data_IF_315015212655
#
_entry.id   IF_315015212655
#
_cell.length_a   1.000
_cell.length_b   1.000
_cell.length_c   1.000
_cell.angle_alpha   90.00
_cell.angle_beta   90.00
_cell.angle_gamma   90.00
#
_symmetry.space_group_name_H-M   'P 1'
#
loop_
_entity.id
_entity.type
_entity.pdbx_description
1 polymer ?
#
# COMPACT_ATOMS: atom_id res chain seq x y z
N UNK A 1 11.20 2.72 37.01
CA UNK A 1 10.04 2.64 35.66
C UNK A 1 11.07 1.30 35.53
N UNK A 2 10.00 0.45 34.45
CA UNK A 2 10.39 -0.65 33.33
C UNK A 2 11.14 0.34 32.74
N UNK A 3 12.47 -0.36 32.49
CA UNK A 3 13.51 -0.15 31.70
C UNK A 3 13.64 -0.55 30.84
N UNK A 4 13.93 0.72 29.51
CA UNK A 4 13.68 1.10 27.81
C UNK A 4 13.71 0.02 26.82
N UNK A 5 14.63 -1.29 27.36
CA UNK A 5 14.90 -2.45 26.55
C UNK A 5 13.46 -3.22 26.81
N UNK A 6 12.30 -3.46 27.71
CA UNK A 6 11.09 -3.85 28.02
C UNK A 6 10.05 -3.28 27.43
N UNK A 7 10.41 -1.62 27.64
CA UNK A 7 9.08 -0.98 27.03
C UNK A 7 9.25 -1.37 24.91
N UNK A 8 10.52 -1.43 24.68
CA UNK A 8 10.59 -1.84 23.17
C UNK A 8 9.85 -2.84 22.83
N UNK A 9 10.12 -4.05 23.96
CA UNK A 9 9.38 -5.73 23.26
C UNK A 9 7.73 -5.39 23.80
N UNK A 10 7.19 -4.01 24.56
CA UNK A 10 5.60 -4.15 24.70
C UNK A 10 5.17 -3.83 23.27
N UNK A 11 6.30 -2.70 22.93
CA UNK A 11 5.87 -1.75 21.35
C UNK A 11 5.62 -2.94 20.54
N UNK A 12 6.75 -3.72 20.55
CA UNK A 12 6.45 -4.39 19.12
C UNK A 12 5.42 -5.65 18.99
N UNK A 13 4.96 -5.64 20.44
CA UNK A 13 3.83 -6.79 20.36
C UNK A 13 2.19 -5.87 20.09
N UNK A 14 2.33 -4.24 20.62
CA UNK A 14 1.32 -3.66 20.47
C UNK A 14 1.29 -3.41 18.88
N UNK A 15 2.35 -3.26 18.42
CA UNK A 15 2.62 -3.16 16.77
C UNK A 15 2.30 -4.34 15.80
N UNK A 16 2.44 -5.47 16.52
CA UNK A 16 1.66 -6.48 16.05
C UNK A 16 0.12 -7.04 16.02
N UNK A 17 -0.33 -6.06 17.16
CA UNK A 17 -1.66 -5.69 17.35
C UNK A 17 -1.99 -5.16 16.85
N UNK A 18 -1.97 -4.09 16.13
CA UNK A 18 -2.31 -2.98 15.31
C UNK A 18 -2.34 -3.56 13.74
N UNK A 19 -1.26 -4.13 13.70
CA UNK A 19 -0.74 -4.46 11.93
C UNK A 19 -1.86 -5.74 11.94
N UNK A 20 -2.37 -6.94 12.91
CA UNK A 20 -3.45 -7.91 13.00
C UNK A 20 -4.61 -7.13 12.38
N UNK A 21 -5.17 -5.84 13.11
CA UNK A 21 -6.25 -5.21 13.10
C UNK A 21 -6.45 -4.68 11.82
N UNK A 22 -5.19 -4.15 11.82
CA UNK A 22 -5.14 -3.51 9.72
C UNK A 22 -5.50 -4.68 8.44
N UNK A 23 -5.09 -5.92 8.93
CA UNK A 23 -4.77 -7.01 8.22
C UNK A 23 -6.24 -7.63 8.05
N UNK A 24 -6.95 -7.68 9.63
CA UNK A 24 -8.85 -7.76 9.56
C UNK A 24 -9.29 -6.93 8.58
N UNK A 25 -9.06 -5.49 8.99
CA UNK A 25 -9.26 -4.34 7.86
C UNK A 25 -9.36 -4.83 6.85
N UNK A 26 -8.62 -4.94 5.96
CA UNK A 26 -8.12 -5.12 4.74
C UNK A 26 -9.08 -6.50 4.24
N UNK A 27 -9.18 -7.78 5.04
CA UNK A 27 -9.63 -8.63 4.80
C UNK A 27 -11.32 -8.66 4.59
N UNK A 28 -11.80 -7.27 5.32
CA UNK A 28 -13.07 -6.99 5.59
C UNK A 28 -13.80 -6.57 4.15
N UNK A 29 -14.15 -7.27 3.83
CA UNK A 29 -14.79 -6.91 1.89
C UNK A 29 -15.86 -6.36 2.19
N UNK A 30 -16.73 -5.62 2.85
CA UNK A 30 -17.42 -3.95 3.11
C UNK A 30 -16.65 -3.21 2.98
N UNK A 31 -15.37 -2.74 3.69
CA UNK A 31 -14.75 -1.62 3.30
C UNK A 31 -13.73 -1.81 2.33
N UNK A 32 -13.87 -1.08 0.84
CA UNK A 32 -13.85 -0.78 -0.08
C UNK A 32 -12.17 -1.30 -0.39
N UNK A 33 -11.36 -1.53 0.63
CA UNK A 33 -9.81 -1.38 0.59
C UNK A 33 -9.26 -2.21 -0.29
N UNK A 34 -9.37 -3.40 -0.59
CA UNK A 34 -9.39 -4.70 -1.35
C UNK A 34 -9.13 -3.98 -2.74
N UNK A 35 -10.11 -3.23 -3.28
CA UNK A 35 -10.51 -2.83 -4.42
C UNK A 35 -9.66 -1.52 -4.75
N UNK A 36 -9.13 -0.80 -3.53
CA UNK A 36 -8.68 0.08 -3.45
C UNK A 36 -6.46 -0.65 -3.88
N UNK A 37 -6.53 -1.30 -3.39
CA UNK A 37 -5.47 -2.37 -3.44
C UNK A 37 -5.35 -2.58 -5.05
N UNK A 38 -6.35 -3.01 -5.65
CA UNK A 38 -6.30 -3.61 -6.60
C UNK A 38 -6.64 -2.40 -7.58
N UNK A 39 -6.62 -0.80 -8.07
CA UNK A 39 -6.29 0.15 -8.64
C UNK A 39 -5.24 0.43 -8.53
N UNK A 40 -4.33 -0.02 -9.34
CA UNK A 40 -3.16 -0.33 -9.43
C UNK A 40 -1.67 0.20 -8.44
N UNK A 41 -1.16 1.63 -9.61
CA UNK A 41 0.29 2.21 -8.73
C UNK A 41 -0.75 3.03 -6.80
N UNK A 42 -1.67 3.63 -6.79
CA UNK A 42 -2.17 4.01 -5.39
C UNK A 42 -2.16 2.83 -4.31
N UNK A 43 -2.73 1.75 -5.11
CA UNK A 43 -2.78 0.25 -4.40
C UNK A 43 -1.17 0.19 -3.65
N UNK A 44 -0.59 0.30 -4.40
CA UNK A 44 1.13 -0.12 -4.10
C UNK A 44 1.73 0.72 -2.94
N UNK A 45 1.17 1.54 -2.95
CA UNK A 45 2.11 3.04 -1.77
C UNK A 45 1.10 2.68 -0.81
N UNK A 46 -0.17 1.83 -0.77
CA UNK A 46 -0.80 1.60 0.31
C UNK A 46 -0.40 0.34 1.12
N UNK A 47 -0.01 -0.85 0.10
CA UNK A 47 1.02 -2.12 0.43
C UNK A 47 2.03 -1.61 0.70
N UNK A 48 2.75 -0.67 0.23
CA UNK A 48 4.13 -0.41 0.93
C UNK A 48 4.07 0.02 1.98
N UNK A 49 3.25 0.88 2.72
CA UNK A 49 3.01 1.42 3.74
C UNK A 49 3.02 0.31 4.68
N UNK A 50 2.35 -0.95 4.41
CA UNK A 50 1.74 -1.47 5.29
C UNK A 50 2.80 -2.62 5.50
N UNK A 51 3.81 -2.91 4.73
CA UNK A 51 4.89 -3.78 4.69
C UNK A 51 5.75 -3.34 5.25
N UNK A 52 5.94 -1.98 5.28
CA UNK A 52 6.64 -1.24 5.80
C UNK A 52 6.66 -0.89 7.38
N UNK A 53 5.14 -1.15 7.80
CA UNK A 53 4.74 -0.93 8.80
C UNK A 53 4.83 -2.83 9.49
N UNK A 54 4.73 -3.81 9.37
CA UNK A 54 5.17 -4.64 9.43
C UNK A 54 6.26 -5.11 9.81
N UNK A 55 7.64 -4.63 9.11
CA UNK A 55 9.33 -4.56 9.29
C UNK A 55 9.70 -4.03 10.33
N UNK A 56 9.61 -2.03 10.03
CA UNK A 56 10.05 -1.17 10.94
C UNK A 56 9.63 -1.07 11.81
N UNK A 57 8.19 -1.34 12.24
CA UNK A 57 7.79 -1.13 13.57
C UNK A 57 7.95 -2.60 14.77
N UNK A 58 7.78 -3.99 14.55
CA UNK A 58 8.56 -5.17 15.36
C UNK A 58 9.94 -4.97 15.06
N UNK A 59 10.11 -4.77 14.09
CA UNK A 59 11.54 -5.26 14.15
C UNK A 59 12.71 -4.22 14.23
N UNK A 60 12.48 -3.25 14.16
CA UNK A 60 13.60 -2.27 14.98
C UNK A 60 12.94 -1.80 16.37
N UNK A 61 11.85 -2.17 17.05
CA UNK A 61 11.44 -2.12 18.20
C UNK A 61 12.09 -3.31 19.01
N UNK A 62 12.50 -4.27 18.12
CA UNK A 62 12.91 -5.50 18.55
C UNK A 62 14.85 -5.61 18.80
N UNK A 63 15.38 -5.00 17.96
CA UNK A 63 16.66 -3.95 17.34
C UNK A 63 16.97 -3.12 18.81
N UNK A 64 16.32 -1.69 18.70
CA UNK A 64 16.55 -1.31 19.99
C UNK A 64 16.20 -1.83 21.70
N UNK A 65 15.74 -2.66 21.22
CA UNK A 65 15.51 -3.57 22.65
C UNK A 65 16.71 -4.26 23.25
N UNK A 66 17.57 -4.49 22.08
CA UNK A 66 18.59 -5.52 22.21
C UNK A 66 20.18 -4.40 22.16
N UNK A 67 19.70 -3.33 21.85
CA UNK A 67 20.68 -1.77 22.05
C UNK A 67 20.86 -1.36 23.07
N UNK A 68 19.41 -0.82 23.69
CA UNK A 68 19.29 -0.35 25.22
C UNK A 68 19.60 -1.10 26.78
N UNK A 69 19.00 -2.82 26.37
CA UNK A 69 19.07 -3.52 27.16
C UNK A 69 17.82 -2.90 28.28
N UNK A 70 18.19 -3.46 29.61
CA UNK A 70 17.57 -2.95 30.89
C UNK A 70 17.90 -1.70 31.67
N UNK A 71 19.42 -0.95 31.07
CA UNK A 71 19.60 0.23 31.58
C UNK A 71 18.44 1.04 31.56
N UNK A 72 18.09 1.83 32.36
CA UNK A 72 17.28 3.00 32.65
C UNK A 72 18.04 4.23 31.97
N UNK A 73 17.42 4.62 30.84
CA UNK A 73 18.50 5.90 30.06
C UNK A 73 17.67 6.58 29.17
N UNK A 74 17.11 7.76 29.81
CA UNK A 74 16.40 9.01 29.36
C UNK A 74 16.24 9.22 28.31
N UNK A 75 17.93 8.74 27.38
CA UNK A 75 17.83 8.54 25.72
C UNK A 75 17.64 7.75 25.27
N UNK A 76 17.04 6.42 26.16
CA UNK A 76 16.48 5.34 25.50
C UNK A 76 15.16 5.95 25.20
N UNK A 77 14.20 6.02 26.12
CA UNK A 77 12.89 6.64 26.81
C UNK A 77 12.85 7.52 25.03
N UNK A 78 13.35 8.85 25.08
CA UNK A 78 13.48 9.72 23.91
C UNK A 78 13.78 9.24 22.61
N UNK A 79 14.60 8.22 22.37
CA UNK A 79 14.39 6.99 21.57
C UNK A 79 13.22 6.58 20.70
N UNK A 80 12.98 5.73 21.83
CA UNK A 80 11.49 5.25 21.87
C UNK A 80 10.63 5.71 21.65
N UNK A 81 10.28 7.06 22.25
CA UNK A 81 9.41 7.94 21.63
C UNK A 81 9.33 8.60 20.56
N UNK A 82 10.17 8.69 19.63
CA UNK A 82 10.38 9.23 18.56
C UNK A 82 11.02 8.02 17.36
N UNK A 83 11.17 7.04 17.65
CA UNK A 83 10.91 5.75 16.74
C UNK A 83 9.66 5.44 16.69
N UNK A 84 8.77 5.28 17.84
CA UNK A 84 7.25 4.53 17.27
C UNK A 84 6.42 5.76 16.38
N UNK A 85 7.15 6.94 17.16
CA UNK A 85 5.92 7.96 16.81
C UNK A 85 6.36 8.42 14.98
N UNK A 86 7.58 8.50 14.64
CA UNK A 86 7.98 8.64 13.44
C UNK A 86 7.70 7.34 12.42
N UNK A 87 7.62 5.94 12.86
CA UNK A 87 7.35 4.99 12.17
C UNK A 87 5.81 5.24 12.05
N UNK A 88 4.91 5.29 12.97
CA UNK A 88 3.46 5.05 12.71
C UNK A 88 3.08 6.28 11.64
N UNK A 89 3.59 7.67 11.87
CA UNK A 89 3.52 9.15 11.26
C UNK A 89 4.14 8.61 9.65
N UNK A 90 4.91 7.54 9.84
CA UNK A 90 5.34 7.64 8.13
C UNK A 90 4.33 6.43 7.38
N UNK A 91 4.56 5.38 8.29
CA UNK A 91 3.56 4.09 7.49
C UNK A 91 2.27 4.60 7.51
N UNK A 92 1.54 5.37 8.25
CA UNK A 92 -0.01 5.82 8.61
C UNK A 92 -0.21 6.93 7.06
N UNK A 93 0.89 7.54 7.01
CA UNK A 93 1.13 8.90 6.01
C UNK A 93 0.84 8.00 4.43
N UNK A 94 1.26 7.15 4.22
CA UNK A 94 1.58 6.30 3.09
C UNK A 94 0.54 5.21 3.44
N UNK A 95 -0.24 4.73 3.64
CA UNK A 95 -1.10 4.29 3.96
C UNK A 95 -2.70 4.95 3.64
N UNK A 96 -2.48 6.20 4.36
CA UNK A 96 -3.49 6.86 4.06
C UNK A 96 -3.64 7.78 2.60
N UNK A 97 -2.15 8.08 1.58
CA UNK A 97 -2.42 8.71 0.74
C UNK A 97 -2.16 7.99 -0.42
N UNK A 98 -2.35 6.19 -0.04
CA UNK A 98 -2.30 5.22 -1.22
C UNK A 98 -4.25 4.97 -1.17
N UNK A 99 -4.64 5.41 0.17
CA UNK A 99 -6.07 4.62 0.08
C UNK A 99 -6.44 6.38 -0.46
N UNK A 100 -6.55 7.22 -0.31
CA UNK A 100 -7.20 8.48 -0.48
C UNK A 100 -6.69 8.62 -2.31
N UNK A 101 -5.51 8.26 -2.91
CA UNK A 101 -5.39 8.40 -4.20
C UNK A 101 -6.03 7.07 -5.06
N UNK A 102 -6.55 6.30 -4.31
CA UNK A 102 -7.21 4.96 -4.78
C UNK A 102 -8.51 5.26 -5.02
N UNK A 103 -9.49 5.87 -4.07
CA UNK A 103 -10.80 6.34 -3.66
C UNK A 103 -10.66 7.12 -5.03
N UNK A 104 -10.25 7.95 -4.89
CA UNK A 104 -10.09 9.29 -6.15
C UNK A 104 -10.10 8.74 -7.83
N UNK A 105 -9.64 7.40 -8.04
CA UNK A 105 -9.26 6.79 -9.01
C UNK A 105 -11.05 5.74 -8.92
N UNK A 106 -11.19 5.75 -8.23
CA UNK A 106 -12.49 4.89 -8.24
C UNK A 106 -13.70 6.10 -8.81
N UNK A 107 -13.75 6.99 -8.83
CA UNK A 107 -14.71 8.14 -8.83
C UNK A 107 -14.87 8.12 -10.79
N UNK A 108 -13.03 7.83 -11.14
CA UNK A 108 -13.58 7.38 -12.69
C UNK A 108 -13.87 6.26 -13.16
N UNK A 109 -15.36 6.13 -14.02
CA UNK A 109 -15.44 4.66 -14.66
C UNK A 109 -14.31 4.79 -15.72
N UNK A 110 -13.45 3.49 -15.77
CA UNK A 110 -12.51 2.73 -16.71
C UNK A 110 -13.81 2.34 -17.77
N UNK A 111 -14.77 2.08 -17.91
CA UNK A 111 -16.02 1.80 -18.19
C UNK A 111 -16.16 2.00 -19.57
N UNK A 112 -15.28 3.35 -20.32
CA UNK A 112 -15.82 3.90 -21.87
C UNK A 112 -14.27 4.23 -22.31
N UNK A 113 -13.39 3.32 -22.00
CA UNK A 113 -11.94 3.73 -23.03
C UNK A 113 -12.13 2.63 -24.25
N UNK A 114 -12.74 1.68 -23.49
CA UNK A 114 -12.51 0.27 -24.68
C UNK A 114 -13.46 0.40 -25.46
N UNK A 115 -14.67 1.03 -25.35
CA UNK A 115 -15.99 1.21 -26.21
C UNK A 115 -15.84 2.22 -26.75
N UNK A 116 -15.00 3.07 -26.55
CA UNK A 116 -14.55 4.22 -27.42
C UNK A 116 -13.93 3.87 -28.48
N UNK A 117 -12.37 2.88 -28.30
CA UNK A 117 -11.28 2.45 -29.50
C UNK A 117 -12.04 1.58 -30.14
N UNK A 118 -12.74 0.70 -30.36
CA UNK A 118 -13.80 0.04 -30.99
C UNK A 118 -14.46 0.61 -32.00
N UNK A 119 -15.29 1.92 -31.26
CA UNK A 119 -16.55 2.53 -32.11
C UNK A 119 -15.16 3.34 -33.14
N UNK A 120 -14.09 3.98 -32.49
CA UNK A 120 -13.12 5.17 -33.94
C UNK A 120 -12.79 4.03 -34.68
N UNK A 121 -12.66 2.48 -34.52
CA UNK A 121 -12.05 1.72 -35.64
C UNK A 121 -13.44 1.57 -36.70
N UNK A 122 -14.40 1.70 -36.10
CA UNK A 122 -15.63 1.00 -37.02
C UNK A 122 -16.14 2.63 -37.88
N UNK A 123 -15.72 3.77 -37.50
CA UNK A 123 -15.95 5.39 -38.12
C UNK A 123 -14.95 5.29 -39.21
N UNK A 124 -13.59 4.64 -39.66
CA UNK A 124 -13.12 4.20 -40.47
C UNK A 124 -13.37 3.19 -41.40
N UNK A 125 -14.28 2.89 -41.33
CA UNK A 125 -15.55 1.88 -42.36
C UNK A 125 -15.77 2.15 -43.72
N UNK A 126 -14.82 2.95 -44.71
CA UNK A 126 -15.25 3.24 -45.71
C UNK A 126 -13.81 3.09 -46.79
N UNK A 127 -13.38 2.90 -47.38
CA UNK A 127 -14.12 2.02 -49.04
C UNK A 127 -13.50 0.70 -49.51
N UNK A 128 -13.91 -0.61 -49.91
CA UNK A 128 -12.76 -1.31 -50.54
C UNK A 128 -12.52 -0.86 -52.07
N UNK A 129 -10.68 -0.84 -52.13
CA UNK A 129 -11.22 -0.36 -53.06
C UNK A 129 -8.82 -1.61 -53.33
N UNK A 130 -9.21 -2.73 -53.85
CA UNK A 130 -7.87 -3.28 -54.54
C UNK A 130 -6.97 -3.64 -53.64
N UNK A 131 -6.45 -5.04 -53.05
CA UNK A 131 -5.16 -5.36 -53.00
C UNK A 131 -5.83 -7.14 -52.38
N UNK A 132 -6.19 -7.56 -54.00
CA UNK A 132 -6.09 -9.17 -53.95
C UNK A 132 -4.65 -9.15 -53.65
N UNK A 133 -3.30 -10.17 -53.23
CA UNK A 133 -2.01 -10.38 -53.39
C UNK A 133 -1.77 -11.22 -54.69
N UNK A 134 -0.93 -10.80 -55.58
CA UNK A 134 -0.73 -11.02 -57.17
C UNK A 134 -1.25 -12.66 -57.54
N UNK A 135 -0.04 -13.17 -56.24
CA UNK A 135 0.11 -15.02 -56.44
C UNK A 135 -1.51 -15.40 -56.35
N UNK A 136 -2.58 -15.53 -56.07
CA UNK A 136 -3.91 -15.93 -56.49
C UNK A 136 -4.32 -16.57 -57.91
N UNK A 137 -3.14 -15.90 -59.02
CA UNK A 137 -3.83 -16.05 -60.28
C UNK A 137 -2.76 -16.75 -61.68
N UNK A 138 -2.20 -18.05 -60.72
CA UNK A 138 -1.73 -19.05 -61.65
C UNK A 138 -1.78 -20.08 -61.22
#
# INVERSE_FOLDING_TARGET
>A
MPGPGRLFRYASLIHLIIASIITLLIAYEPLEIPRIIAGGSAGMWFTMGYLMYLIAGPVGNLYFSSVYGDVDSKIGLLSFLLYNAGVLVACLSLMYGGYHAGWMMHVYPVHTQGARSRRSRSTYGWSTSSSQPAWERS
#
